data_IF_885383573798
#
_entry.id   IF_885383573798
#
_cell.length_a   1.000
_cell.length_b   1.000
_cell.length_c   1.000
_cell.angle_alpha   90.00
_cell.angle_beta   90.00
_cell.angle_gamma   90.00
#
_symmetry.space_group_name_H-M   'P 1'
#
loop_
_entity.id
_entity.type
_entity.pdbx_description
1 polymer ?
#
# COMPACT_ATOMS: atom_id res chain seq x y z
N UNK A 1 -2.29 -1.33 13.84
CA UNK A 1 -2.65 -0.30 13.16
C UNK A 1 -4.02 0.10 12.87
N UNK A 2 -4.94 -0.89 13.02
CA UNK A 2 -6.60 -0.36 13.21
C UNK A 2 -6.96 0.69 14.43
N UNK A 3 -6.53 0.22 15.57
CA UNK A 3 -6.70 0.70 16.79
C UNK A 3 -6.17 2.36 16.87
N UNK A 4 -5.10 2.86 16.31
CA UNK A 4 -4.62 3.81 15.44
C UNK A 4 -5.29 4.62 14.52
N UNK A 5 -5.80 4.16 13.41
CA UNK A 5 -6.76 4.65 12.44
C UNK A 5 -7.75 5.31 13.33
N UNK A 6 -8.57 3.93 13.93
CA UNK A 6 -9.72 4.77 14.90
C UNK A 6 -9.52 6.06 15.53
N UNK A 7 -8.65 5.71 16.31
CA UNK A 7 -7.80 6.96 17.23
C UNK A 7 -7.63 8.45 16.52
N UNK A 8 -6.67 8.19 15.29
CA UNK A 8 -6.75 9.50 14.32
C UNK A 8 -7.79 9.97 13.21
N UNK A 9 -9.26 9.19 13.35
CA UNK A 9 -10.22 9.67 12.77
C UNK A 9 -11.00 10.56 13.78
N UNK A 10 -10.94 9.98 15.22
CA UNK A 10 -11.46 10.73 16.45
C UNK A 10 -10.72 11.75 16.84
N UNK A 11 -9.49 12.45 16.45
CA UNK A 11 -8.44 13.42 16.55
C UNK A 11 -9.18 14.27 15.13
N UNK A 12 -9.14 14.20 14.10
CA UNK A 12 -9.14 14.52 12.81
C UNK A 12 -11.01 15.27 13.32
N UNK A 13 -11.85 14.24 14.19
CA UNK A 13 -13.30 14.67 13.96
C UNK A 13 -13.06 16.08 14.86
N UNK A 14 -12.38 16.28 16.17
CA UNK A 14 -12.12 17.42 16.84
C UNK A 14 -11.44 18.23 16.12
N UNK A 15 -10.23 17.97 15.58
CA UNK A 15 -9.29 19.39 14.62
C UNK A 15 -11.11 19.89 13.67
N UNK A 16 -11.81 18.99 13.22
CA UNK A 16 -12.89 19.90 12.24
C UNK A 16 -13.91 20.59 13.55
N UNK A 17 -13.81 20.22 14.27
CA UNK A 17 -14.91 20.74 15.69
C UNK A 17 -14.53 22.08 15.98
N UNK A 18 -12.89 21.76 16.20
CA UNK A 18 -12.29 23.04 16.93
C UNK A 18 -12.32 24.16 15.57
N UNK A 19 -12.04 23.93 14.23
CA UNK A 19 -11.48 24.77 13.26
C UNK A 19 -10.42 24.37 12.70
N UNK A 20 -9.64 24.06 13.37
CA UNK A 20 -7.86 24.54 13.94
C UNK A 20 -7.39 23.21 13.13
N UNK A 21 -7.18 23.94 11.60
CA UNK A 21 -6.55 24.08 10.20
C UNK A 21 -5.16 23.37 10.56
N UNK A 22 -4.15 23.54 11.56
CA UNK A 22 -3.00 22.95 11.44
C UNK A 22 -3.01 21.29 11.91
N UNK A 23 -4.09 21.15 12.92
CA UNK A 23 -4.42 19.91 13.53
C UNK A 23 -5.26 19.22 12.27
N UNK A 24 -6.38 19.66 11.22
CA UNK A 24 -6.62 19.51 10.06
C UNK A 24 -6.00 18.56 9.03
N UNK A 25 -4.98 19.42 8.86
CA UNK A 25 -3.78 19.32 7.68
C UNK A 25 -3.22 18.12 8.30
N UNK A 26 -2.60 18.12 9.40
CA UNK A 26 -1.70 17.07 9.90
C UNK A 26 -2.20 16.08 10.40
N UNK A 27 -3.83 15.58 10.79
CA UNK A 27 -4.61 14.33 10.92
C UNK A 27 -4.75 13.81 9.56
N UNK A 28 -4.92 14.47 9.25
CA UNK A 28 -5.30 14.26 7.22
C UNK A 28 -4.48 13.44 6.63
N UNK A 29 -2.83 14.10 6.92
CA UNK A 29 -1.87 13.26 6.17
C UNK A 29 -1.46 11.86 6.82
N UNK A 30 -1.30 11.87 8.37
CA UNK A 30 -1.12 11.14 9.11
C UNK A 30 -2.00 9.97 9.08
N UNK A 31 -3.47 9.95 9.38
CA UNK A 31 -4.38 9.01 8.68
C UNK A 31 -4.25 8.51 7.32
N UNK A 32 -3.99 8.88 6.56
CA UNK A 32 -4.13 9.02 5.07
C UNK A 32 -2.45 7.74 4.66
N UNK A 33 -2.13 7.97 5.52
CA UNK A 33 -0.60 7.03 5.54
C UNK A 33 -0.71 6.00 6.37
N UNK A 34 -1.37 5.81 7.96
CA UNK A 34 -1.67 4.36 8.18
C UNK A 34 -3.00 3.77 7.30
N UNK A 35 -4.00 4.41 6.61
CA UNK A 35 -4.92 3.42 5.54
C UNK A 35 -4.41 3.54 4.39
N UNK A 36 -2.88 3.84 3.94
CA UNK A 36 -2.27 3.20 3.00
C UNK A 36 -1.47 2.22 3.35
N UNK A 37 -0.68 2.21 4.47
CA UNK A 37 0.26 1.19 5.14
C UNK A 37 -1.15 -0.35 5.46
N UNK A 38 -1.85 0.04 5.82
CA UNK A 38 -2.99 -1.13 6.24
C UNK A 38 -3.72 -1.41 4.68
N UNK A 39 -3.42 -1.20 3.95
CA UNK A 39 -3.31 -1.55 2.47
C UNK A 39 -2.12 -2.58 2.15
N UNK A 40 -1.39 -2.45 2.40
CA UNK A 40 -0.04 -3.40 1.87
C UNK A 40 0.27 -4.56 2.26
N UNK A 41 -0.30 -5.75 1.48
CA UNK A 41 -0.33 -6.93 1.96
C UNK A 41 1.16 -7.16 3.22
N UNK A 42 1.94 -7.13 3.07
CA UNK A 42 3.24 -7.11 3.16
C UNK A 42 3.54 -7.09 4.53
N UNK A 43 2.87 -5.67 5.27
CA UNK A 43 2.58 -4.86 6.19
C UNK A 43 1.91 -5.85 7.55
N UNK A 44 1.46 -6.84 7.22
CA UNK A 44 0.31 -7.78 7.67
C UNK A 44 1.11 -9.66 8.02
N UNK A 45 2.30 -9.31 8.04
CA UNK A 45 3.22 -10.84 8.35
C UNK A 45 4.54 -10.46 9.06
N UNK A 46 4.82 -11.32 9.84
CA UNK A 46 6.80 -10.93 9.81
C UNK A 46 7.26 -10.90 8.90
N UNK A 47 7.01 -12.05 7.87
CA UNK A 47 8.29 -11.89 6.91
C UNK A 47 7.91 -10.77 5.64
N UNK A 48 7.27 -9.81 6.01
CA UNK A 48 7.64 -8.22 5.31
C UNK A 48 8.22 -8.14 4.34
N UNK A 49 9.44 -8.48 4.88
CA UNK A 49 10.96 -8.31 3.97
C UNK A 49 11.08 -9.44 2.88
N UNK A 50 10.68 -10.38 2.85
CA UNK A 50 11.02 -11.75 2.40
C UNK A 50 12.15 -12.71 3.46
N UNK A 51 12.83 -12.16 4.18
CA UNK A 51 13.92 -12.52 5.11
C UNK A 51 13.70 -14.11 5.51
N UNK A 52 12.07 -14.92 5.39
CA UNK A 52 12.31 -16.19 6.36
C UNK A 52 11.92 -16.87 4.45
N UNK A 53 11.95 -16.50 3.41
CA UNK A 53 11.41 -17.00 2.18
C UNK A 53 12.75 -16.96 1.69
N UNK A 54 13.82 -16.33 1.60
CA UNK A 54 14.84 -15.64 0.30
C UNK A 54 14.76 -14.86 -0.59
N UNK A 55 13.25 -14.31 -0.05
CA UNK A 55 13.00 -13.21 -1.08
C UNK A 55 13.42 -11.84 -0.52
N UNK A 56 14.45 -11.64 0.05
CA UNK A 56 14.76 -10.07 0.50
C UNK A 56 14.83 -9.08 -0.42
N UNK A 57 14.24 -7.92 -0.15
CA UNK A 57 13.95 -7.19 -0.96
C UNK A 57 12.21 -6.75 -1.27
N UNK A 58 11.58 -8.42 -1.62
CA UNK A 58 10.30 -7.93 -2.10
C UNK A 58 9.42 -6.88 -1.34
N UNK A 59 9.48 -6.37 -0.08
CA UNK A 59 8.49 -4.83 0.35
C UNK A 59 9.23 -4.32 -0.76
N UNK A 60 9.97 -3.39 -1.03
CA UNK A 60 10.36 -2.61 -1.74
C UNK A 60 10.02 -2.60 -3.31
N UNK A 61 10.07 -4.09 -3.35
CA UNK A 61 9.80 -4.08 -5.05
C UNK A 61 8.28 -4.15 -4.85
N UNK A 62 7.19 -4.94 -4.06
CA UNK A 62 5.78 -4.46 -4.19
C UNK A 62 5.79 -3.13 -3.93
N UNK A 63 6.02 -2.51 -3.37
CA UNK A 63 5.53 -1.10 -2.50
C UNK A 63 6.12 -0.09 -3.13
N UNK A 64 7.30 0.09 -3.55
CA UNK A 64 7.96 1.06 -4.53
C UNK A 64 8.35 0.72 -6.27
N UNK A 65 8.94 -0.63 -6.16
CA UNK A 65 9.16 -0.65 -7.85
C UNK A 65 8.26 -1.05 -9.14
N UNK A 66 7.00 -1.58 -7.99
CA UNK A 66 5.77 -1.66 -9.04
C UNK A 66 5.15 -0.54 -9.43
N UNK A 67 4.80 0.54 -8.41
CA UNK A 67 4.15 1.20 -8.61
C UNK A 67 5.11 3.03 -9.31
N UNK A 68 6.29 2.63 -9.21
CA UNK A 68 7.30 3.23 -10.18
C UNK A 68 7.28 3.35 -11.19
N UNK A 69 7.19 1.97 -11.78
CA UNK A 69 7.13 1.64 -13.23
C UNK A 69 5.95 1.43 -13.92
N UNK A 70 4.28 1.46 -13.19
CA UNK A 70 2.86 1.57 -13.73
C UNK A 70 1.96 2.32 -13.24
N UNK A 71 2.31 3.05 -12.44
CA UNK A 71 1.07 3.64 -11.33
C UNK A 71 0.62 4.89 -12.58
N UNK A 72 1.15 4.85 -13.96
CA UNK A 72 0.85 6.10 -14.57
C UNK A 72 -0.34 5.20 -15.53
N UNK A 73 -0.24 3.58 -15.14
CA UNK A 73 -1.31 3.05 -16.30
C UNK A 73 -2.72 3.02 -15.53
N UNK A 74 -2.39 3.15 -14.23
CA UNK A 74 -3.63 2.84 -13.34
C UNK A 74 -4.53 4.04 -13.61
N UNK A 75 -6.05 3.76 -12.84
CA UNK A 75 -6.85 4.36 -13.11
C UNK A 75 -7.54 4.64 -11.37
N UNK A 76 -7.17 6.04 -11.13
CA UNK A 76 -6.93 6.69 -9.96
C UNK A 76 -8.58 7.14 -9.76
N UNK A 77 -9.32 7.27 -10.71
CA UNK A 77 -11.04 7.65 -10.23
C UNK A 77 -11.43 6.57 -9.75
N UNK A 78 -11.39 6.40 -8.55
CA UNK A 78 -12.15 5.77 -7.76
C UNK A 78 -13.42 5.98 -6.91
N UNK A 79 -14.41 7.07 -7.49
CA UNK A 79 -15.59 7.51 -6.66
C UNK A 79 -15.65 8.61 -5.61
N UNK A 80 -17.30 8.67 -5.17
CA UNK A 80 -17.48 9.64 -4.11
C UNK A 80 -16.95 8.80 -2.90
N UNK A 81 -16.76 9.45 -2.10
CA UNK A 81 -16.51 9.17 -0.44
C UNK A 81 -17.48 8.58 0.15
N UNK A 82 -17.89 7.38 1.15
CA UNK A 82 -18.87 7.50 1.59
C UNK A 82 -18.82 7.37 3.41
N UNK A 83 -19.54 7.16 3.79
CA UNK A 83 -19.53 7.35 5.27
C UNK A 83 -19.34 6.30 5.88
N UNK A 84 -18.43 5.87 7.11
CA UNK A 84 -18.24 4.75 7.34
C UNK A 84 -18.73 5.02 8.74
N UNK A 85 -19.23 3.52 9.27
CA UNK A 85 -20.97 3.63 10.44
C UNK A 85 -19.47 3.13 11.47
N UNK A 86 -18.45 2.78 11.50
CA UNK A 86 -17.46 1.77 12.37
C UNK A 86 -16.58 2.07 11.83
N UNK A 87 -15.43 3.05 12.01
CA UNK A 87 -13.96 2.94 11.47
C UNK A 87 -13.07 2.28 12.19
N UNK A 88 -13.47 1.67 13.34
CA UNK A 88 -12.45 0.25 13.63
C UNK A 88 -12.53 -1.01 12.85
N UNK A 89 -13.86 -1.29 12.95
CA UNK A 89 -14.22 -2.65 12.16
C UNK A 89 -13.76 -2.40 10.91
N UNK A 90 -14.18 -1.53 10.27
CA UNK A 90 -13.70 -1.20 8.61
C UNK A 90 -11.83 -1.29 8.32
N UNK A 91 -11.22 -0.77 9.44
CA UNK A 91 -9.84 -0.80 9.73
C UNK A 91 -8.93 -2.14 9.31
N UNK A 92 -10.28 -3.08 10.52
CA UNK A 92 -9.69 -4.71 10.38
C UNK A 92 -10.20 -5.35 9.07
N UNK A 93 -11.39 -4.88 8.55
CA UNK A 93 -11.54 -5.43 6.99
C UNK A 93 -10.46 -5.20 6.21
N UNK A 94 -9.91 -4.09 6.17
CA UNK A 94 -8.59 -3.63 5.32
C UNK A 94 -7.45 -4.48 5.42
N UNK A 95 -7.11 -4.30 6.96
CA UNK A 95 -5.67 -5.39 7.28
C UNK A 95 -6.15 -7.47 7.02
N UNK A 96 -7.53 -7.48 7.30
CA UNK A 96 -7.52 -8.46 6.93
C UNK A 96 -7.39 -9.17 5.37
N UNK A 97 -8.22 -7.82 4.56
CA UNK A 97 -8.10 -8.18 3.09
C UNK A 97 -6.55 -7.91 2.45
N UNK A 98 -5.53 -6.87 3.42
CA UNK A 98 -4.38 -7.38 3.10
C UNK A 98 -3.62 -8.92 3.52
N UNK A 99 -3.82 -9.42 4.55
CA UNK A 99 -3.19 -10.17 5.26
C UNK A 99 -3.64 -11.58 3.93
N UNK A 100 -4.95 -11.87 3.20
CA UNK A 100 -5.55 -12.69 2.54
C UNK A 100 -4.50 -12.46 1.42
N UNK A 101 -4.26 -11.31 0.97
CA UNK A 101 -3.80 -10.82 -0.25
C UNK A 101 -1.80 -11.54 -0.11
N UNK A 102 -1.25 -11.42 1.31
CA UNK A 102 0.30 -11.58 1.45
C UNK A 102 1.09 -12.85 0.68
N UNK A 103 -0.22 -14.05 0.75
CA UNK A 103 0.75 -15.38 0.88
C UNK A 103 0.82 -15.35 -1.20
N UNK A 104 -0.09 -14.73 -2.06
CA UNK A 104 -0.61 -14.41 -3.33
C UNK A 104 1.29 -14.18 -3.89
N UNK A 105 1.84 -12.18 -2.81
CA UNK A 105 2.80 -11.80 -3.30
C UNK A 105 3.87 -12.59 -3.25
N UNK A 106 3.97 -13.21 -1.91
CA UNK A 106 5.55 -14.04 -1.80
C UNK A 106 5.52 -15.37 -2.54
N UNK A 107 3.92 -15.91 -3.07
CA UNK A 107 4.27 -17.31 -4.01
C UNK A 107 4.34 -16.75 -5.09
N UNK A 108 4.11 -15.73 -5.98
CA UNK A 108 4.15 -15.46 -7.30
C UNK A 108 5.63 -14.90 -7.52
N UNK A 109 5.99 -14.21 -6.46
CA UNK A 109 7.88 -13.79 -6.95
C UNK A 109 8.57 -14.93 -6.32
N UNK A 110 8.36 -15.99 -5.92
CA UNK A 110 9.25 -17.39 -5.61
C UNK A 110 8.93 -18.29 -6.56
N UNK A 111 7.76 -17.87 -7.45
CA UNK A 111 7.58 -19.40 -8.66
C UNK A 111 8.39 -18.48 -10.30
N UNK A 112 8.37 -17.09 -9.76
CA UNK A 112 9.04 -16.05 -10.98
C UNK A 112 10.28 -16.42 -10.87
N UNK A 113 11.42 -16.23 -10.02
CA UNK A 113 12.07 -16.53 -9.21
C UNK A 113 12.81 -17.79 -9.74
N UNK A 114 11.73 -18.47 -9.36
CA UNK A 114 12.64 -20.20 -9.95
C UNK A 114 12.79 -20.53 -11.32
N UNK A 115 12.03 -19.84 -12.11
CA UNK A 115 11.79 -19.90 -13.72
C UNK A 115 12.89 -18.79 -14.44
N UNK A 116 12.65 -17.48 -13.23
CA UNK A 116 13.56 -16.30 -14.72
C UNK A 116 15.27 -16.25 -14.39
N UNK A 117 15.66 -15.81 -15.34
CA UNK A 117 17.37 -16.35 -15.62
C UNK A 117 17.63 -14.97 -14.63
N UNK A 118 18.95 -16.09 -13.66
CA UNK A 118 19.35 -15.24 -12.25
C UNK A 118 20.30 -14.06 -12.77
N UNK A 119 20.78 -13.90 -13.88
CA UNK A 119 21.44 -12.74 -14.37
C UNK A 119 20.85 -11.29 -15.22
N UNK A 120 19.27 -11.87 -15.36
CA UNK A 120 18.54 -10.45 -15.90
C UNK A 120 17.32 -10.11 -14.51
N UNK A 121 17.54 -10.81 -13.40
CA UNK A 121 16.35 -10.05 -12.21
C UNK A 121 17.25 -9.27 -12.26
N UNK A 122 18.15 -8.48 -11.95
CA UNK A 122 18.27 -7.10 -11.14
C UNK A 122 19.23 -6.40 -12.76
N UNK A 123 18.93 -4.92 -12.42
CA UNK A 123 19.45 -4.10 -13.51
C UNK A 123 19.78 -2.91 -12.55
N UNK A 124 20.98 -1.75 -12.68
CA UNK A 124 21.47 -0.99 -12.41
C UNK A 124 20.77 0.30 -12.43
N UNK A 125 19.67 0.83 -11.46
CA UNK A 125 19.35 2.05 -12.19
C UNK A 125 20.25 3.46 -11.50
N UNK A 126 20.24 4.53 -12.59
CA UNK A 126 20.84 6.00 -12.08
C UNK A 126 19.88 6.60 -10.74
N UNK A 127 20.40 6.66 -10.14
CA UNK A 127 19.28 7.56 -8.96
C UNK A 127 20.44 9.08 -8.21
N UNK A 128 20.52 10.03 -8.90
CA UNK A 128 21.22 11.22 -8.94
C UNK A 128 22.72 10.72 -9.21
N UNK A 129 23.36 10.70 -8.33
CA UNK A 129 25.15 10.77 -8.43
C UNK A 129 25.60 9.03 -8.31
N UNK A 130 24.13 8.26 -7.65
CA UNK A 130 25.16 6.88 -7.38
C UNK A 130 24.39 5.61 -8.51
N UNK A 131 24.55 4.38 -8.93
CA UNK A 131 23.88 3.64 -9.21
C UNK A 131 23.48 2.80 -8.25
N UNK A 132 22.10 2.19 -8.24
CA UNK A 132 21.65 1.39 -7.27
C UNK A 132 21.24 0.20 -8.03
N UNK A 133 21.33 -1.27 -7.34
CA UNK A 133 20.58 -2.39 -7.88
C UNK A 133 19.55 -2.53 -7.30
N UNK A 134 18.39 -2.47 -8.23
CA UNK A 134 16.89 -2.82 -8.61
C UNK A 134 16.71 -4.16 -9.34
N UNK A 135 15.18 -4.14 -8.85
CA UNK A 135 14.47 -5.45 -9.84
C UNK A 135 14.56 -4.52 -11.44
N UNK A 136 14.85 -5.41 -12.53
CA UNK A 136 15.16 -5.29 -13.59
C UNK A 136 13.76 -4.90 -14.57
N UNK A 137 13.36 -4.40 -15.25
CA UNK A 137 12.06 -4.00 -15.94
C UNK A 137 11.45 -5.24 -16.15
N UNK A 138 11.79 -6.15 -16.78
CA UNK A 138 11.26 -7.54 -17.28
C UNK A 138 10.75 -8.54 -16.20
N UNK A 139 11.86 -8.73 -15.19
CA UNK A 139 11.35 -9.07 -14.39
C UNK A 139 10.12 -8.71 -13.49
N UNK A 140 9.99 -7.30 -13.56
CA UNK A 140 9.28 -6.30 -12.74
C UNK A 140 7.95 -6.71 -14.08
N UNK A 141 7.40 -6.53 -15.09
CA UNK A 141 6.66 -7.22 -15.82
C UNK A 141 6.01 -8.52 -15.23
N UNK A 142 7.19 -9.93 -15.87
CA UNK A 142 6.45 -10.52 -15.32
C UNK A 142 5.62 -10.62 -14.23
N UNK A 143 6.76 -9.93 -12.55
CA UNK A 143 5.48 -10.60 -11.39
C UNK A 143 4.66 -9.45 -11.78
N UNK A 144 4.26 -8.24 -12.25
CA UNK A 144 2.93 -7.53 -12.13
C UNK A 144 2.42 -8.23 -12.78
N UNK A 145 1.92 -8.87 -14.02
CA UNK A 145 1.20 -9.51 -14.82
C UNK A 145 0.60 -10.83 -13.89
N UNK A 146 1.53 -11.56 -13.22
CA UNK A 146 1.44 -12.48 -12.01
C UNK A 146 0.41 -12.09 -10.97
N UNK A 147 0.66 -11.47 -10.59
CA UNK A 147 -0.15 -10.30 -9.73
C UNK A 147 -1.76 -9.50 -9.96
N UNK A 148 -2.03 -9.93 -11.46
CA UNK A 148 -3.08 -9.48 -11.81
C UNK A 148 -3.82 -8.19 -11.11
N UNK A 149 -3.55 -7.18 -11.45
CA UNK A 149 -3.77 -5.71 -10.97
C UNK A 149 -3.70 -6.21 -9.67
N UNK A 150 -3.23 -6.67 -8.53
CA UNK A 150 -3.41 -6.47 -7.21
C UNK A 150 -2.99 -4.98 -6.71
N UNK A 151 -1.29 -4.66 -7.24
CA UNK A 151 -0.66 -3.33 -6.96
C UNK A 151 -1.84 -2.29 -7.22
N UNK A 152 -2.40 -1.71 -8.28
CA UNK A 152 -3.23 -1.01 -8.25
C UNK A 152 -4.68 -0.93 -7.93
N UNK A 153 -5.30 -2.68 -7.67
CA UNK A 153 -6.39 -2.48 -6.48
C UNK A 153 -7.02 -2.33 -5.14
N UNK A 154 -5.42 -2.54 -4.93
CA UNK A 154 -4.98 -2.11 -3.20
C UNK A 154 -4.76 -0.47 -2.97
N UNK A 155 -3.87 -0.19 -4.70
CA UNK A 155 -3.74 1.51 -4.11
C UNK A 155 -5.11 1.97 -4.54
N UNK A 156 -5.60 1.97 -5.21
CA UNK A 156 -7.48 2.10 -5.36
C UNK A 156 -8.13 2.06 -4.40
N UNK A 157 -8.25 0.99 -3.56
CA UNK A 157 -8.72 1.08 -2.45
C UNK A 157 -8.06 1.73 -1.27
N UNK A 158 -6.43 2.38 -0.70
CA UNK A 158 -6.30 3.03 -0.64
C UNK A 158 -6.77 4.19 -0.51
N UNK A 159 -6.54 5.24 -1.56
CA UNK A 159 -7.70 6.19 -1.86
C UNK A 159 -8.71 6.58 -1.29
N UNK A 160 -9.44 5.49 -1.67
CA UNK A 160 -11.21 5.28 -1.36
C UNK A 160 -11.03 5.50 0.17
N UNK A 161 -10.37 4.59 0.79
CA UNK A 161 -10.91 4.39 1.55
C UNK A 161 -10.27 5.57 2.74
N UNK A 162 -9.51 6.64 2.27
CA UNK A 162 -8.46 7.81 3.11
C UNK A 162 -9.81 8.39 2.47
N UNK A 163 -10.48 8.89 1.56
CA UNK A 163 -11.55 9.46 1.76
C UNK A 163 -12.43 9.11 2.18
N UNK A 164 -12.78 8.13 2.47
CA UNK A 164 -14.01 7.64 3.41
C UNK A 164 -13.90 8.16 4.44
N UNK A 165 -12.80 7.62 5.20
CA UNK A 165 -12.27 7.81 6.43
C UNK A 165 -12.45 9.84 6.77
N UNK A 166 -11.71 10.39 6.06
CA UNK A 166 -12.03 11.89 6.11
C UNK A 166 -12.82 12.48 5.80
N UNK A 167 -14.03 11.97 5.06
CA UNK A 167 -15.61 12.21 4.63
C UNK A 167 -15.97 11.80 6.04
N UNK A 168 -15.60 10.71 7.28
CA UNK A 168 -16.67 10.21 8.28
C UNK A 168 -16.38 11.47 9.31
N UNK A 169 -15.14 11.68 9.26
CA UNK A 169 -14.83 12.56 10.27
C UNK A 169 -14.99 14.34 10.21
N UNK A 170 -15.24 14.28 8.83
CA UNK A 170 -15.49 15.87 8.85
C UNK A 170 -17.18 15.84 8.70
N UNK A 171 -17.92 14.60 8.91
CA UNK A 171 -19.40 15.00 8.41
C UNK A 171 -19.44 14.39 10.34
N UNK A 172 -18.86 14.13 11.17
CA UNK A 172 -19.30 14.15 12.47
C UNK A 172 -18.95 15.26 13.19
#
# INVERSE_FOLDING_TARGET
VPWHIDKMVRWLEEAFREGNLNNILRYSADLGHYVADAHVPLHTTLNYNGHLTDQKGIHGFWETRLPELFSDEYDFFVGRAKYIKNPLETAWEIVEASFRAKDSVLLFEAALNGSFSPDKKYSHVQRGQSFIKNYSKEYSDEYHVMLNGMVEKRMRASVFMTGCFWYTAWVN
#
